data_IF_312742026959
#
_entry.id   IF_312742026959
#
_cell.length_a   1.000
_cell.length_b   1.000
_cell.length_c   1.000
_cell.angle_alpha   90.00
_cell.angle_beta   90.00
_cell.angle_gamma   90.00
#
_symmetry.space_group_name_H-M   'P 1'
#
loop_
_entity.id
_entity.type
_entity.pdbx_description
1 polymer ?
#
# COMPACT_ATOMS: atom_id res chain seq x y z
N UNK A 1 -12.97 -12.79 -2.46
CA UNK A 1 -12.01 -13.00 -2.73
C UNK A 1 -10.93 -12.66 -0.94
N UNK A 2 -10.10 -13.21 -0.54
CA UNK A 2 -9.55 -12.54 1.21
C UNK A 2 -8.17 -11.87 0.14
N UNK A 3 -7.64 -11.10 1.29
CA UNK A 3 -6.92 -10.23 0.83
C UNK A 3 -5.57 -10.85 0.54
N UNK A 4 -4.97 -11.86 0.92
CA UNK A 4 -4.17 -12.84 0.18
C UNK A 4 -4.11 -13.00 -0.91
N UNK A 5 -5.32 -13.60 -1.29
CA UNK A 5 -5.73 -13.93 -2.73
C UNK A 5 -5.61 -12.93 -3.70
N UNK A 6 -5.98 -11.75 -3.04
CA UNK A 6 -6.59 -10.55 -3.89
C UNK A 6 -5.17 -9.96 -4.40
N UNK A 7 -3.42 -10.11 -3.56
CA UNK A 7 -2.82 -9.95 -4.07
C UNK A 7 -2.13 -10.49 -5.15
N UNK A 8 -2.21 -11.52 -5.44
CA UNK A 8 -1.54 -12.21 -6.75
C UNK A 8 -2.73 -12.08 -8.07
N UNK A 9 -3.99 -11.26 -7.73
CA UNK A 9 -4.70 -11.02 -8.96
C UNK A 9 -4.99 -9.95 -9.29
N UNK A 10 -4.14 -8.87 -8.36
CA UNK A 10 -4.84 -7.20 -7.92
C UNK A 10 -4.06 -6.23 -9.29
N UNK A 11 -4.57 -5.04 -9.90
CA UNK A 11 -3.66 -4.50 -10.65
C UNK A 11 -3.97 -3.24 -10.80
N UNK A 12 -3.18 -2.05 -10.53
CA UNK A 12 -3.53 -0.66 -11.12
C UNK A 12 -4.33 -0.45 -12.53
N UNK A 13 -5.47 -0.01 -11.90
CA UNK A 13 -6.54 0.66 -12.91
C UNK A 13 -7.13 2.09 -13.16
N UNK A 14 -6.80 2.27 -14.64
CA UNK A 14 -6.61 3.60 -14.65
C UNK A 14 -8.03 4.31 -15.57
N UNK A 15 -8.88 2.77 -16.16
CA UNK A 15 -10.30 3.04 -16.12
C UNK A 15 -11.51 2.31 -15.47
N UNK A 16 -12.39 3.97 -14.84
CA UNK A 16 -13.27 3.12 -14.56
C UNK A 16 -14.52 3.69 -14.90
N UNK A 17 -15.68 3.15 -15.04
CA UNK A 17 -16.87 3.11 -14.84
C UNK A 17 -17.77 4.29 -14.26
N UNK A 18 -18.63 5.21 -15.06
CA UNK A 18 -19.58 6.30 -14.79
C UNK A 18 -20.36 6.06 -13.23
N UNK A 19 -20.92 4.45 -13.40
CA UNK A 19 -22.00 4.39 -12.58
C UNK A 19 -21.42 4.26 -10.91
N UNK A 20 -21.83 5.21 -9.98
CA UNK A 20 -21.95 4.82 -8.78
C UNK A 20 -22.07 3.57 -7.38
N UNK A 21 -21.45 4.08 -6.63
CA UNK A 21 -21.61 2.83 -5.46
C UNK A 21 -23.18 3.28 -4.89
N UNK A 22 -23.67 1.93 -4.13
CA UNK A 22 -24.62 2.53 -3.42
C UNK A 22 -24.13 3.04 -2.07
N UNK A 23 -24.92 3.23 -1.15
CA UNK A 23 -24.55 4.12 0.11
C UNK A 23 -24.30 3.28 0.89
N UNK A 24 -24.57 2.28 0.90
CA UNK A 24 -24.29 1.08 1.73
C UNK A 24 -22.86 0.57 1.74
N UNK A 25 -22.41 0.32 0.23
CA UNK A 25 -21.07 -0.04 -0.51
C UNK A 25 -20.07 0.95 0.16
N UNK A 26 -20.42 2.11 0.01
CA UNK A 26 -19.70 3.39 0.97
C UNK A 26 -19.23 2.93 2.22
N UNK A 27 -20.40 3.51 2.73
CA UNK A 27 -20.46 3.26 4.37
C UNK A 27 -19.21 2.04 4.79
N UNK A 28 -20.05 0.86 4.08
CA UNK A 28 -19.09 -0.52 4.60
C UNK A 28 -17.66 -0.22 4.28
N UNK A 29 -17.32 0.21 2.66
CA UNK A 29 -15.60 0.65 2.28
C UNK A 29 -14.86 1.77 3.29
N UNK A 30 -15.92 2.68 4.25
CA UNK A 30 -15.54 3.91 4.63
C UNK A 30 -15.13 3.24 6.30
N UNK A 31 -16.12 2.18 6.96
CA UNK A 31 -16.11 1.42 7.81
C UNK A 31 -14.92 0.71 8.37
N UNK A 32 -14.70 -0.24 7.27
CA UNK A 32 -13.15 -1.04 7.14
C UNK A 32 -11.96 -0.56 6.96
N UNK A 33 -12.04 0.99 6.08
CA UNK A 33 -10.50 1.09 5.75
C UNK A 33 -10.60 2.10 7.43
N UNK A 34 -11.29 2.52 8.30
CA UNK A 34 -10.72 3.30 9.50
C UNK A 34 -10.63 2.48 10.37
N UNK A 35 -10.74 1.07 10.29
CA UNK A 35 -10.25 0.13 11.14
C UNK A 35 -9.35 -0.73 10.66
N UNK A 36 -8.75 -0.81 9.45
CA UNK A 36 -7.51 -0.97 9.06
C UNK A 36 -6.26 -0.68 10.37
N UNK A 37 -5.33 -1.99 9.79
CA UNK A 37 -4.16 -2.12 11.14
C UNK A 37 -3.44 -0.59 10.88
N UNK A 38 -2.81 -0.66 11.79
CA UNK A 38 -1.63 0.95 11.81
C UNK A 38 0.06 0.07 12.46
N UNK A 39 0.75 0.65 12.16
CA UNK A 39 1.94 0.83 12.86
C UNK A 39 1.73 1.43 14.35
N UNK A 40 2.81 0.87 15.20
CA UNK A 40 2.59 0.73 16.38
C UNK A 40 3.29 2.43 16.70
N UNK A 41 2.27 3.45 17.15
CA UNK A 41 2.59 4.64 17.45
C UNK A 41 2.55 5.63 16.53
N UNK A 42 1.54 4.66 15.02
CA UNK A 42 1.51 5.88 14.44
C UNK A 42 -0.18 6.20 14.25
N UNK A 43 -0.25 7.08 13.41
CA UNK A 43 -2.16 7.42 13.08
C UNK A 43 -2.47 8.20 12.11
N UNK A 44 -2.59 7.65 11.12
CA UNK A 44 -2.79 8.52 9.81
C UNK A 44 -4.46 7.89 9.69
N UNK A 45 -5.08 9.47 8.88
CA UNK A 45 -6.35 9.24 8.84
C UNK A 45 -6.64 9.47 7.71
N UNK A 46 -7.79 8.42 7.29
CA UNK A 46 -7.83 8.33 5.54
C UNK A 46 -9.42 9.01 5.36
N UNK A 47 -9.85 9.81 4.62
CA UNK A 47 -11.07 10.83 4.06
C UNK A 47 -11.48 9.49 3.05
N UNK A 48 -12.70 9.07 2.83
CA UNK A 48 -13.55 8.87 1.52
C UNK A 48 -13.61 10.35 1.18
N UNK A 49 -13.55 10.90 -0.27
CA UNK A 49 -14.06 11.83 -0.92
C UNK A 49 -14.61 11.59 -2.54
N UNK A 50 -15.14 12.67 -2.72
CA UNK A 50 -15.31 12.18 -4.47
C UNK A 50 -14.88 13.04 -5.12
N UNK A 51 -14.70 12.78 -6.49
CA UNK A 51 -14.35 13.44 -7.56
C UNK A 51 -14.25 15.22 -7.35
N UNK A 52 -15.69 15.83 -6.71
CA UNK A 52 -15.31 17.37 -6.76
C UNK A 52 -14.67 17.68 -5.19
N UNK A 53 -13.77 16.71 -4.99
CA UNK A 53 -13.24 17.01 -3.76
C UNK A 53 -11.74 16.96 -4.03
N UNK A 54 -11.19 16.48 -5.44
CA UNK A 54 -9.65 16.13 -5.66
C UNK A 54 -9.52 16.71 -6.84
N UNK A 55 -8.25 17.61 -6.47
CA UNK A 55 -8.02 18.14 -8.31
C UNK A 55 -7.11 16.83 -8.83
N UNK A 56 -7.33 17.10 -10.37
CA UNK A 56 -6.83 16.68 -11.03
C UNK A 56 -7.44 15.20 -10.53
N UNK A 57 -8.32 14.83 -10.88
CA UNK A 57 -9.25 13.47 -10.76
C UNK A 57 -8.84 12.55 -11.81
N UNK A 58 -8.74 11.32 -11.62
CA UNK A 58 -8.59 10.13 -12.60
C UNK A 58 -9.52 9.63 -13.55
N UNK A 59 -10.83 10.49 -13.45
CA UNK A 59 -11.82 9.45 -14.06
C UNK A 59 -12.15 8.78 -13.21
N UNK A 60 -12.16 8.70 -11.95
CA UNK A 60 -12.77 7.38 -11.10
C UNK A 60 -13.51 8.60 -10.30
N UNK A 61 -14.43 7.79 -9.03
CA UNK A 61 -15.81 8.56 -9.03
C UNK A 61 -15.54 8.63 -7.56
N UNK A 62 -14.82 8.02 -6.84
CA UNK A 62 -14.09 7.87 -5.26
C UNK A 62 -12.48 8.01 -5.26
N UNK A 63 -12.48 8.49 -4.36
CA UNK A 63 -10.72 8.75 -3.55
C UNK A 63 -10.61 8.31 -2.14
N UNK A 64 -10.20 7.80 -2.14
CA UNK A 64 -9.34 7.45 -0.16
C UNK A 64 -8.01 8.50 -0.24
N UNK A 65 -8.14 9.31 0.54
CA UNK A 65 -7.17 10.26 0.56
C UNK A 65 -6.60 10.22 2.36
N UNK A 66 -5.35 9.85 2.12
CA UNK A 66 -4.69 9.87 3.54
C UNK A 66 -3.33 10.86 4.11
N UNK A 67 -4.12 11.48 5.27
CA UNK A 67 -3.12 12.20 5.91
C UNK A 67 -2.40 11.49 7.52
N UNK A 68 -1.27 12.14 7.32
CA UNK A 68 -0.36 12.12 7.91
C UNK A 68 0.45 13.01 8.45
N UNK A 69 1.39 12.64 9.66
CA UNK A 69 2.54 13.06 10.11
C UNK A 69 3.83 13.50 8.74
N UNK A 70 4.32 14.28 8.70
CA UNK A 70 5.37 14.57 8.17
C UNK A 70 6.78 14.16 8.76
N UNK A 71 6.94 12.79 8.28
CA UNK A 71 8.16 12.10 9.12
C UNK A 71 8.47 10.98 8.05
N UNK A 72 9.25 10.13 8.06
CA UNK A 72 9.38 8.87 7.77
C UNK A 72 8.11 7.58 8.32
N UNK A 73 8.21 7.35 9.25
CA UNK A 73 7.49 6.24 10.26
C UNK A 73 5.72 6.50 9.71
N UNK A 74 5.38 7.95 9.45
CA UNK A 74 4.32 8.43 9.25
C UNK A 74 3.56 8.08 7.69
N UNK A 75 4.84 8.26 6.86
CA UNK A 75 5.16 8.26 5.62
C UNK A 75 4.50 6.66 5.28
N UNK A 76 5.42 5.57 5.96
CA UNK A 76 5.01 4.19 6.12
C UNK A 76 4.10 3.89 6.40
N UNK A 77 3.57 4.00 7.56
CA UNK A 77 2.20 4.29 8.02
C UNK A 77 0.76 3.93 7.00
N UNK A 78 0.92 5.46 6.38
CA UNK A 78 0.19 5.81 5.30
C UNK A 78 -0.08 4.83 4.15
N UNK A 79 1.23 4.78 3.94
CA UNK A 79 1.60 3.21 2.63
C UNK A 79 0.83 1.65 3.10
N UNK A 80 1.50 1.63 4.46
CA UNK A 80 0.70 0.21 5.15
C UNK A 80 -0.62 0.27 5.39
N UNK A 81 -1.64 1.21 5.63
CA UNK A 81 -3.03 1.43 5.68
C UNK A 81 -3.41 1.58 4.24
N UNK A 82 -3.18 2.64 3.68
CA UNK A 82 -4.01 2.96 2.09
C UNK A 82 -4.15 1.44 1.15
N UNK A 83 -2.61 0.72 1.21
CA UNK A 83 -2.30 -0.50 0.30
C UNK A 83 -3.45 -1.81 1.29
N UNK A 84 -3.88 -1.79 2.29
CA UNK A 84 -4.74 -2.39 2.95
C UNK A 84 -6.16 -2.30 2.32
N UNK A 85 -6.05 -0.89 2.13
CA UNK A 85 -8.01 -0.54 1.74
C UNK A 85 -7.45 -0.50 -0.18
N UNK A 86 -6.41 -0.31 -0.87
CA UNK A 86 -6.29 -1.20 -1.87
C UNK A 86 -6.39 -2.68 -2.18
N UNK A 87 -6.12 -3.04 -1.31
CA UNK A 87 -6.43 -5.13 -1.70
C UNK A 87 -8.26 -5.35 -1.52
N UNK A 88 -8.59 -4.49 -0.02
CA UNK A 88 -9.65 -4.89 0.21
C UNK A 88 -11.01 -4.33 -1.05
N UNK A 89 -10.66 -2.88 -1.90
CA UNK A 89 -11.22 -2.70 -2.46
C UNK A 89 -11.50 -3.88 -4.18
N UNK A 90 -10.46 -3.99 -4.14
CA UNK A 90 -10.18 -5.19 -4.98
C UNK A 90 -10.55 -6.80 -4.94
N UNK A 91 -11.17 -6.54 -3.82
CA UNK A 91 -11.24 -8.13 -3.26
C UNK A 91 -12.87 -7.99 -2.89
N UNK A 92 -13.41 -6.71 -3.39
CA UNK A 92 -14.65 -6.59 -3.57
C UNK A 92 -15.25 -6.66 -5.30
N UNK A 93 -14.42 -6.38 -6.36
CA UNK A 93 -14.30 -6.26 -7.38
C UNK A 93 -14.07 -4.97 -8.06
N UNK A 94 -14.24 -4.05 -7.30
CA UNK A 94 -13.61 -2.76 -7.70
C UNK A 94 -12.40 -2.45 -8.00
N UNK A 95 -12.74 -1.21 -9.17
CA UNK A 95 -10.77 -1.03 -9.47
C UNK A 95 -10.20 -0.12 -8.71
N UNK A 96 -9.07 0.21 -8.24
CA UNK A 96 -8.61 0.94 -7.84
C UNK A 96 -7.36 1.23 -8.44
N UNK A 97 -6.66 2.78 -8.15
CA UNK A 97 -5.33 3.09 -8.80
C UNK A 97 -4.41 4.14 -7.50
N UNK A 98 -3.46 4.05 -7.45
CA UNK A 98 -2.11 4.87 -7.32
C UNK A 98 -1.75 5.96 -7.91
N UNK A 99 -1.87 7.20 -7.59
CA UNK A 99 -1.55 8.15 -8.65
C UNK A 99 -0.94 9.93 -7.95
N UNK A 100 -0.24 10.06 -8.32
CA UNK A 100 0.39 10.66 -7.59
C UNK A 100 0.64 12.67 -7.87
N UNK A 101 -0.62 12.16 -8.47
CA UNK A 101 -1.33 14.03 -9.44
C UNK A 101 -2.60 14.12 -8.01
N UNK A 102 -3.64 13.02 -7.47
CA UNK A 102 -4.26 12.86 -6.94
C UNK A 102 -4.02 14.02 -5.86
N UNK A 103 -4.59 14.82 -4.99
CA UNK A 103 -4.47 15.78 -3.88
C UNK A 103 -5.97 16.40 -4.09
N UNK A 104 -6.48 16.74 -2.41
CA UNK A 104 -7.80 17.29 -2.48
C UNK A 104 -7.27 19.02 -2.98
N UNK A 105 -8.51 19.19 -3.01
CA UNK A 105 -8.58 20.36 -4.01
C UNK A 105 -8.75 21.60 -2.96
N UNK A 106 -9.28 21.59 -1.62
CA UNK A 106 -8.25 22.52 -0.54
C UNK A 106 -6.96 21.88 -0.18
N UNK A 107 -6.18 22.84 0.23
CA UNK A 107 -4.90 22.64 0.52
C UNK A 107 -4.74 21.73 1.69
N UNK A 108 -3.74 21.15 2.34
CA UNK A 108 -3.88 20.94 3.84
C UNK A 108 -2.67 19.89 3.96
N UNK A 109 -1.51 20.53 4.70
CA UNK A 109 -0.17 20.08 5.01
C UNK A 109 0.01 18.90 4.97
N UNK A 110 -0.96 18.03 5.86
CA UNK A 110 -0.66 16.78 6.24
C UNK A 110 -1.08 15.70 5.04
N UNK A 111 -1.54 16.18 4.01
CA UNK A 111 -2.10 15.08 2.70
C UNK A 111 -0.57 14.47 2.39
N UNK A 112 -0.85 13.17 2.66
CA UNK A 112 0.11 12.09 2.54
C UNK A 112 0.11 11.45 0.53
N UNK A 113 -1.22 10.93 0.91
CA UNK A 113 -1.20 10.01 -0.56
C UNK A 113 -2.63 9.86 -0.96
N UNK A 114 -2.87 9.53 -2.10
CA UNK A 114 -4.47 9.46 -2.29
C UNK A 114 -4.43 8.00 -3.15
N UNK A 115 -6.10 7.26 -3.57
CA UNK A 115 -5.92 6.23 -3.91
C UNK A 115 -7.20 6.46 -4.78
N UNK A 116 -7.60 6.62 -6.18
CA UNK A 116 -8.63 6.74 -6.61
C UNK A 116 -9.16 5.08 -6.96
N UNK A 117 -10.43 5.17 -7.04
CA UNK A 117 -11.35 3.55 -6.82
C UNK A 117 -12.65 3.92 -7.38
N UNK A 118 -13.24 2.98 -7.94
CA UNK A 118 -14.63 3.02 -8.49
C UNK A 118 -14.74 1.61 -9.18
N UNK A 119 -15.79 1.06 -9.80
CA UNK A 119 -16.41 0.20 -10.57
C UNK A 119 -15.57 0.31 -11.74
N UNK A 120 -15.07 -0.97 -12.52
CA UNK A 120 -14.54 -1.13 -13.77
C UNK A 120 -14.59 -2.20 -14.79
N UNK A 121 -14.74 -2.38 -16.25
CA UNK A 121 -14.46 -3.50 -16.41
C UNK A 121 -12.82 -3.55 -16.65
N UNK A 122 -12.11 -3.76 -16.33
CA UNK A 122 -10.36 -3.64 -16.52
C UNK A 122 -10.72 -4.73 -16.01
N UNK A 123 -10.05 -6.28 -16.51
CA UNK A 123 -9.90 -7.66 -15.88
C UNK A 123 -8.86 -7.58 -14.80
N UNK A 124 -9.23 -8.42 -14.03
CA UNK A 124 -7.85 -8.82 -12.47
C UNK A 124 -6.97 -9.73 -13.47
N UNK A 125 -5.81 -9.52 -13.07
CA UNK A 125 -4.60 -10.32 -13.24
C UNK A 125 -4.88 -12.16 -13.25
N UNK A 126 -4.71 -12.46 -14.67
CA UNK A 126 -4.60 -13.88 -14.38
C UNK A 126 -3.51 -15.00 -13.63
N UNK A 127 -2.67 -14.15 -13.58
CA UNK A 127 -1.33 -14.95 -13.23
C UNK A 127 -0.09 -14.24 -12.69
N UNK A 128 0.45 -14.70 -11.67
CA UNK A 128 2.02 -13.83 -11.71
C UNK A 128 2.80 -13.24 -12.46
N UNK A 129 2.29 -13.90 -13.99
CA UNK A 129 3.38 -13.63 -15.11
C UNK A 129 3.08 -12.00 -15.72
N UNK A 130 1.97 -11.43 -15.34
CA UNK A 130 1.43 -10.26 -15.45
C UNK A 130 1.77 -8.98 -15.03
N UNK A 131 2.87 -9.58 -13.80
CA UNK A 131 3.74 -8.45 -12.59
C UNK A 131 4.36 -8.51 -13.80
N UNK A 132 5.21 -7.45 -14.15
CA UNK A 132 6.46 -6.86 -14.34
C UNK A 132 7.17 -6.38 -12.55
N UNK A 133 8.04 -7.33 -11.60
CA UNK A 133 8.78 -7.64 -10.91
C UNK A 133 10.23 -7.85 -10.92
N UNK A 134 10.98 -7.14 -9.82
CA UNK A 134 12.15 -7.93 -9.78
C UNK A 134 12.50 -9.48 -9.68
N UNK A 135 13.31 -10.41 -9.77
CA UNK A 135 13.21 -11.51 -9.27
C UNK A 135 13.50 -11.71 -7.55
N UNK A 136 12.43 -12.98 -7.13
CA UNK A 136 12.35 -13.14 -5.90
C UNK A 136 14.05 -12.64 -5.34
N UNK A 137 14.87 -13.09 -5.70
CA UNK A 137 16.07 -13.41 -5.14
C UNK A 137 16.85 -12.13 -4.76
N UNK A 138 16.39 -11.32 -5.83
CA UNK A 138 16.57 -9.72 -5.82
C UNK A 138 16.40 -9.16 -4.25
N UNK A 139 14.99 -9.26 -3.84
CA UNK A 139 14.51 -8.55 -2.78
C UNK A 139 14.83 -9.43 -1.29
N UNK A 140 14.95 -10.70 -1.93
CA UNK A 140 14.63 -11.98 -0.36
C UNK A 140 16.07 -12.61 -0.52
N UNK A 141 16.27 -13.26 0.40
CA UNK A 141 17.59 -14.12 0.67
C UNK A 141 16.90 -15.77 0.12
N UNK A 142 15.62 -15.96 0.77
CA UNK A 142 14.81 -17.03 0.68
C UNK A 142 13.35 -16.65 -0.05
N UNK A 143 13.01 -17.98 -0.23
CA UNK A 143 11.43 -17.86 -1.46
C UNK A 143 10.19 -18.75 -0.63
N UNK A 144 9.75 -17.86 0.40
CA UNK A 144 8.50 -18.00 0.51
C UNK A 144 7.15 -17.51 0.54
N UNK A 145 6.28 -17.55 1.08
CA UNK A 145 4.77 -17.43 0.30
C UNK A 145 5.03 -15.64 1.32
N UNK A 146 5.54 -15.03 2.34
CA UNK A 146 5.78 -13.67 2.58
C UNK A 146 6.42 -13.19 1.35
N UNK A 147 7.54 -13.44 1.12
CA UNK A 147 8.32 -13.19 0.02
C UNK A 147 7.89 -12.48 -1.88
N UNK A 148 6.83 -13.58 -1.82
CA UNK A 148 6.09 -14.02 -3.59
C UNK A 148 5.15 -12.89 -2.94
N UNK A 149 4.81 -12.25 -1.69
CA UNK A 149 3.23 -11.59 -1.84
C UNK A 149 3.92 -10.57 -1.89
N UNK A 150 4.98 -10.08 -0.60
CA UNK A 150 5.75 -9.07 -1.00
C UNK A 150 6.59 -8.37 -2.80
N UNK A 151 6.74 -9.00 -2.99
CA UNK A 151 7.33 -9.04 -4.69
C UNK A 151 6.49 -8.48 -5.51
N UNK A 152 4.96 -9.16 -5.01
CA UNK A 152 4.02 -8.06 -6.06
C UNK A 152 3.72 -7.20 -5.41
N UNK A 153 3.74 -6.41 -4.34
CA UNK A 153 3.73 -5.23 -3.81
C UNK A 153 3.74 -3.65 -5.14
N UNK A 154 2.52 -3.10 -5.17
CA UNK A 154 3.13 -1.91 -6.11
C UNK A 154 4.29 -1.25 -5.36
N UNK A 155 4.93 0.08 -6.50
CA UNK A 155 5.26 1.02 -5.74
C UNK A 155 5.32 1.96 -6.32
N UNK A 156 6.01 3.28 -6.41
CA UNK A 156 6.19 3.98 -6.91
C UNK A 156 7.23 4.02 -8.26
N UNK A 157 6.99 4.38 -9.65
CA UNK A 157 7.40 3.97 -10.80
C UNK A 157 7.89 1.97 -11.09
N UNK A 158 7.33 1.66 -10.59
CA UNK A 158 7.45 0.37 -9.93
C UNK A 158 9.09 0.11 -9.94
N UNK A 159 9.50 1.32 -9.11
CA UNK A 159 11.09 0.57 -8.36
C UNK A 159 11.44 -0.18 -7.43
N UNK A 160 10.58 -0.67 -6.59
CA UNK A 160 10.70 -1.66 -5.32
C UNK A 160 11.67 -1.71 -4.67
N UNK A 161 11.93 -0.52 -3.61
CA UNK A 161 12.92 -0.27 -2.89
C UNK A 161 13.22 -0.84 -1.86
N UNK A 162 12.60 -2.23 -1.80
CA UNK A 162 13.24 -3.00 -0.20
C UNK A 162 13.24 -4.28 -0.42
N UNK A 163 14.36 -4.60 0.55
CA UNK A 163 14.88 -5.75 0.66
C UNK A 163 14.12 -6.87 2.15
N UNK A 164 14.01 -7.67 2.35
CA UNK A 164 13.72 -8.89 2.95
C UNK A 164 14.91 -9.65 4.09
N UNK A 165 14.63 -9.40 4.94
CA UNK A 165 15.48 -9.92 5.95
C UNK A 165 14.94 -11.06 7.17
N UNK A 166 14.98 -12.39 7.25
CA UNK A 166 13.81 -13.57 8.23
C UNK A 166 14.88 -13.68 9.25
N UNK A 167 14.02 -13.36 11.03
CA UNK A 167 14.59 -14.05 11.72
C UNK A 167 13.58 -14.81 12.15
N UNK A 168 13.63 -15.51 12.96
CA UNK A 168 12.94 -16.86 13.66
C UNK A 168 11.20 -16.41 13.98
N UNK A 169 11.09 -15.09 14.67
CA UNK A 169 9.78 -14.60 14.84
C UNK A 169 9.90 -13.12 14.26
N UNK A 170 10.11 -12.55 13.13
CA UNK A 170 10.62 -11.50 12.78
C UNK A 170 10.79 -11.18 11.14
N UNK A 171 10.28 -10.63 10.72
CA UNK A 171 10.37 -10.10 9.52
C UNK A 171 10.94 -8.45 9.12
N UNK A 172 12.01 -8.28 8.40
CA UNK A 172 12.59 -6.54 8.69
C UNK A 172 12.39 -6.26 6.89
N UNK A 173 12.08 -5.47 6.78
CA UNK A 173 11.73 -4.68 5.29
C UNK A 173 12.39 -3.46 5.54
N UNK A 174 13.39 -3.38 4.63
CA UNK A 174 14.75 -2.39 4.42
C UNK A 174 14.45 -1.48 3.15
N UNK A 175 14.78 -0.28 3.45
CA UNK A 175 14.59 0.64 2.55
C UNK A 175 15.99 0.94 1.65
N UNK A 176 16.05 0.05 0.40
CA UNK A 176 17.13 -0.25 -0.50
C UNK A 176 17.44 1.28 -1.33
N UNK A 177 16.48 1.75 -1.70
CA UNK A 177 16.13 2.70 -2.68
C UNK A 177 17.36 3.02 -3.61
N UNK A 178 17.42 3.21 -4.92
CA UNK A 178 18.76 3.16 -5.48
C UNK A 178 19.77 3.99 -5.99
N UNK A 179 20.61 4.08 -5.39
CA UNK A 179 21.91 4.86 -6.09
C UNK A 179 22.20 6.64 -5.81
N UNK A 180 23.87 6.63 -5.54
CA UNK A 180 24.33 8.06 -5.43
C UNK A 180 22.98 9.74 -5.57
N UNK A 181 22.07 9.06 -6.48
CA UNK A 181 21.00 10.35 -6.73
C UNK A 181 20.16 10.15 -5.24
N UNK A 182 20.45 10.14 -4.49
CA UNK A 182 19.53 9.66 -3.17
C UNK A 182 19.86 10.71 -2.40
N UNK A 183 19.82 12.01 -2.31
CA UNK A 183 20.11 13.27 -0.90
C UNK A 183 19.10 14.17 -1.00
N UNK A 184 17.84 14.14 -1.87
CA UNK A 184 16.96 15.67 -2.08
C UNK A 184 15.37 15.44 -2.45
N UNK A 185 15.59 14.30 -2.92
CA UNK A 185 13.85 14.21 -3.65
C UNK A 185 13.10 12.78 -3.83
N UNK A 186 12.97 11.71 -3.20
CA UNK A 186 12.33 10.44 -3.14
C UNK A 186 12.41 9.82 -1.60
N UNK A 187 12.54 10.96 -0.43
CA UNK A 187 12.54 10.22 0.64
C UNK A 187 10.97 9.65 0.85
N UNK A 188 9.74 10.54 1.20
CA UNK A 188 8.56 10.14 1.65
C UNK A 188 7.76 9.22 0.77
N UNK A 189 8.33 8.95 -0.66
CA UNK A 189 7.68 8.06 -2.06
C UNK A 189 8.15 6.30 -1.37
N UNK A 190 9.40 6.48 -0.79
CA UNK A 190 9.72 5.23 -0.81
C UNK A 190 9.52 4.92 0.51
N UNK A 191 9.51 5.94 1.49
CA UNK A 191 8.97 5.45 2.92
C UNK A 191 7.34 4.51 2.56
N UNK A 192 6.77 5.07 2.00
CA UNK A 192 5.07 5.11 1.62
C UNK A 192 5.41 3.48 0.92
N UNK A 193 6.19 3.11 0.14
CA UNK A 193 6.39 1.84 -1.15
C UNK A 193 6.95 0.92 -0.21
N UNK A 194 7.68 1.17 0.83
CA UNK A 194 7.85 0.23 1.87
C UNK A 194 6.99 -0.09 3.16
N UNK A 195 5.74 0.68 3.28
CA UNK A 195 4.45 0.55 4.27
C UNK A 195 3.99 -0.17 3.34
N UNK A 196 3.42 0.05 1.90
CA UNK A 196 3.06 -0.70 1.10
C UNK A 196 3.41 -2.39 1.20
N UNK A 197 4.32 -2.57 0.84
CA UNK A 197 5.41 -3.56 1.16
C UNK A 197 5.34 -4.46 2.76
N UNK A 198 5.31 -3.77 3.70
CA UNK A 198 4.93 -4.13 4.83
C UNK A 198 3.29 -4.99 4.66
N UNK A 199 2.14 -4.24 4.16
CA UNK A 199 0.91 -4.38 4.09
C UNK A 199 0.97 -6.05 3.31
N UNK A 200 1.84 -5.91 2.33
CA UNK A 200 1.51 -7.65 1.93
C UNK A 200 2.39 -8.65 3.35
N UNK A 201 3.07 -8.36 3.43
CA UNK A 201 3.99 -8.68 4.33
C UNK A 201 3.01 -9.71 5.86
N UNK A 202 2.89 -8.43 6.26
CA UNK A 202 1.80 -8.65 7.42
C UNK A 202 0.70 -9.64 6.75
N UNK A 203 -0.24 -9.19 5.87
CA UNK A 203 -1.52 -10.03 5.02
C UNK A 203 -0.96 -11.42 4.90
N UNK A 204 0.06 -11.97 4.46
CA UNK A 204 1.08 -13.03 4.03
C UNK A 204 1.41 -13.62 5.41
N UNK A 205 1.82 -13.03 6.13
CA UNK A 205 1.96 -13.71 7.52
C UNK A 205 0.83 -14.29 8.26
N UNK A 206 -0.17 -13.71 8.14
CA UNK A 206 -1.08 -14.04 8.68
C UNK A 206 -1.96 -15.43 7.84
N UNK A 207 -1.76 -15.44 6.87
CA UNK A 207 -2.48 -16.04 5.44
C UNK A 207 -1.60 -17.80 6.18
N UNK A 208 -0.36 -17.40 6.50
CA UNK A 208 0.63 -18.55 6.88
C UNK A 208 0.15 -18.95 8.37
N UNK A 209 -0.76 -18.91 8.51
CA UNK A 209 -1.42 -19.34 10.30
C UNK A 209 -0.60 -18.37 11.74
N UNK A 210 0.31 -17.46 11.37
CA UNK A 210 0.87 -16.41 12.09
C UNK A 210 0.14 -15.12 12.49
N UNK A 211 0.06 -15.10 13.97
CA UNK A 211 -0.42 -13.98 14.84
C UNK A 211 0.44 -12.62 14.61
N UNK A 212 0.73 -11.69 13.80
CA UNK A 212 0.93 -10.16 13.74
C UNK A 212 0.91 -9.63 15.17
N UNK A 213 2.19 -9.43 15.82
CA UNK A 213 2.01 -8.93 17.60
C UNK A 213 2.17 -7.63 17.12
N UNK A 214 3.09 -6.84 16.07
CA UNK A 214 3.67 -5.56 16.35
C UNK A 214 4.03 -5.34 14.68
N UNK A 215 4.02 -4.40 14.63
CA UNK A 215 4.81 -3.34 13.43
C UNK A 215 5.26 -2.04 13.31
N UNK A 216 6.87 -2.51 13.59
CA UNK A 216 7.39 -1.11 14.08
C UNK A 216 8.17 -0.75 12.85
N UNK A 217 8.28 0.81 12.69
CA UNK A 217 8.88 1.41 12.22
C UNK A 217 9.97 1.84 12.52
N UNK A 218 11.41 2.02 12.05
CA UNK A 218 12.71 1.84 12.89
C UNK A 218 13.68 2.99 11.71
N UNK A 219 13.90 3.80 12.18
CA UNK A 219 14.98 4.81 11.18
C UNK A 219 16.59 5.48 12.03
N UNK A 220 17.14 4.63 11.48
CA UNK A 220 18.81 5.21 11.71
C UNK A 220 19.29 6.52 10.76
N UNK A 221 20.64 7.02 11.30
CA UNK A 221 20.84 8.21 10.19
C UNK A 221 21.19 7.62 8.85
N UNK A 222 21.27 6.54 8.28
CA UNK A 222 21.71 5.90 7.17
C UNK A 222 20.43 4.74 6.34
N UNK A 223 19.39 4.65 7.55
CA UNK A 223 18.57 3.59 6.70
C UNK A 223 17.48 3.68 7.70
N UNK A 224 16.22 3.78 6.60
CA UNK A 224 14.95 3.07 7.53
C UNK A 224 14.19 1.62 6.85
N UNK A 225 13.93 1.17 8.22
CA UNK A 225 13.10 0.04 7.90
C UNK A 225 11.78 0.08 8.65
N UNK A 226 11.40 -1.79 8.69
CA UNK A 226 10.12 -1.60 9.53
C UNK A 226 10.17 -3.30 9.54
N UNK A 227 10.13 -3.66 11.10
CA UNK A 227 10.00 -4.77 11.46
C UNK A 227 8.71 -5.24 11.49
N UNK A 228 8.32 -6.38 11.62
CA UNK A 228 7.02 -7.02 11.62
C UNK A 228 7.44 -8.46 12.57
N UNK A 229 7.16 -8.34 13.67
CA UNK A 229 7.04 -9.75 15.19
C UNK A 229 5.65 -10.13 14.62
N UNK A 230 5.99 -11.28 15.16
CA UNK A 230 5.08 -12.63 14.96
C UNK A 230 5.07 -13.74 15.66
N UNK A 231 4.11 -14.66 15.57
CA UNK A 231 4.36 -15.61 16.54
C UNK A 231 3.05 -16.69 15.95
#
# INVERSE_FOLDING_TARGET
MTLYETIFTRRQVRRFRDDLLDQQQLLDIETWILNAKQFSGQQAKVALVTDNEVSHGQGAPYYLLVYCDNHSSAYGNAGFVLQQGDLYLQSLGLGSGWFAGVKPKRHDDRFCIGLAFGKTDVPARKSEDEFKRKSIETISPMANAVAAAVRLAPSSLNSQPWRLAFGEEKVTITDVGSGIKRMFLKNKLNKIDLGIAASHAVIALTHEGNTVIEVIPRETNQQFEIDIFYR
#
